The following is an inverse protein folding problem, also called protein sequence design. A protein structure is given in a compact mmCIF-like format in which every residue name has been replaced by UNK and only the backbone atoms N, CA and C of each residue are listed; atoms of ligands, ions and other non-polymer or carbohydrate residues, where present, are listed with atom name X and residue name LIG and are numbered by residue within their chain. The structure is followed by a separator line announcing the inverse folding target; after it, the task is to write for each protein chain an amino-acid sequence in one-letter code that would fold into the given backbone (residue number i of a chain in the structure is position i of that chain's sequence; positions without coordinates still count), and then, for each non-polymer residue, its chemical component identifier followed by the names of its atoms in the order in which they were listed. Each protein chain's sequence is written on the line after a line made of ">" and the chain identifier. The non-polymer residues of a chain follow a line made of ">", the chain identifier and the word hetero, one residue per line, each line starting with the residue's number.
data_IF_465008195035
#
_entry.id   IF_465008195035
#
_cell.length_a   1.000
_cell.length_b   1.000
_cell.length_c   1.000
_cell.angle_alpha   90.00
_cell.angle_beta   90.00
_cell.angle_gamma   90.00
#
_symmetry.space_group_name_H-M   'P 1'
#
loop_
_entity.id
_entity.type
_entity.pdbx_description
1 polymer ?
#
# COMPACT_ATOMS: atom_id res chain seq x y z
N UNK A 1 -0.95 -33.54 -5.57
CA UNK A 1 -1.01 -32.56 -4.59
C UNK A 1 -2.20 -31.98 -4.75
N UNK A 2 -2.78 -31.69 -3.77
CA UNK A 2 -3.70 -30.26 -3.43
C UNK A 2 -3.20 -29.98 -2.12
N UNK A 3 -3.89 -28.32 -2.17
CA UNK A 3 -3.39 -27.40 -0.98
C UNK A 3 -3.26 -28.08 0.09
N UNK A 4 -4.71 -29.04 0.51
CA UNK A 4 -5.09 -29.84 1.91
C UNK A 4 -4.17 -30.89 2.20
N UNK A 5 -3.40 -31.11 0.89
CA UNK A 5 -2.28 -32.41 1.64
C UNK A 5 -0.57 -32.25 1.84
N UNK A 6 -1.14 -30.19 2.01
CA UNK A 6 -0.06 -29.65 2.14
C UNK A 6 0.14 -29.54 4.02
N UNK A 7 1.92 -29.86 4.45
CA UNK A 7 1.76 -30.13 6.02
C UNK A 7 2.50 -28.61 6.17
N UNK A 8 1.37 -27.22 6.10
CA UNK A 8 1.52 -26.17 6.23
C UNK A 8 2.27 -25.58 7.56
N UNK A 9 1.91 -26.64 8.95
CA UNK A 9 2.46 -25.67 10.09
C UNK A 9 4.43 -26.14 9.99
N UNK A 10 4.52 -27.35 9.15
CA UNK A 10 6.08 -27.52 8.58
C UNK A 10 6.95 -26.16 7.87
N UNK A 11 5.68 -26.51 7.03
CA UNK A 11 6.11 -24.70 6.20
C UNK A 11 6.41 -23.55 7.16
N UNK A 12 5.56 -22.90 8.10
CA UNK A 12 5.53 -21.75 9.00
C UNK A 12 6.70 -22.13 9.78
N UNK A 13 7.08 -23.38 10.93
CA UNK A 13 8.88 -23.52 10.75
C UNK A 13 9.40 -23.67 10.61
N UNK A 14 9.50 -23.71 8.70
CA UNK A 14 10.81 -23.73 8.74
C UNK A 14 10.97 -22.14 7.71
N UNK A 15 10.10 -21.00 7.64
CA UNK A 15 10.25 -20.08 7.39
C UNK A 15 10.47 -19.44 8.58
N UNK A 16 10.15 -19.69 10.09
CA UNK A 16 10.62 -18.77 11.35
C UNK A 16 11.77 -18.17 11.54
N UNK A 17 13.38 -18.61 10.62
CA UNK A 17 14.36 -17.83 10.49
C UNK A 17 14.44 -17.25 9.30
N UNK A 18 13.59 -16.54 8.76
CA UNK A 18 13.27 -15.60 7.52
C UNK A 18 12.97 -14.37 8.30
N UNK A 19 12.57 -14.34 9.66
CA UNK A 19 11.85 -13.21 9.59
C UNK A 19 13.28 -12.34 10.97
N UNK A 20 13.99 -13.23 11.44
CA UNK A 20 15.35 -13.35 12.32
C UNK A 20 16.17 -12.55 11.07
N UNK A 21 16.22 -13.25 10.19
CA UNK A 21 17.48 -12.72 9.17
C UNK A 21 17.01 -11.41 8.38
N UNK A 22 16.16 -11.32 8.26
CA UNK A 22 14.86 -9.91 7.68
C UNK A 22 15.73 -8.60 8.73
N UNK A 23 15.72 -9.15 10.13
CA UNK A 23 15.40 -8.40 11.54
C UNK A 23 17.02 -8.21 11.08
N UNK A 24 17.79 -8.64 10.74
CA UNK A 24 19.73 -8.86 11.08
C UNK A 24 19.62 -7.76 9.43
N UNK A 25 19.35 -8.59 8.71
CA UNK A 25 19.85 -7.45 7.17
C UNK A 25 19.17 -5.82 7.41
N UNK A 26 18.06 -5.64 7.66
CA UNK A 26 17.70 -4.18 7.92
C UNK A 26 18.89 -3.54 9.43
N UNK A 27 18.96 -4.26 10.37
CA UNK A 27 19.99 -3.86 10.92
C UNK A 27 21.78 -3.53 10.52
N UNK A 28 21.96 -4.71 9.71
CA UNK A 28 23.03 -4.16 9.21
C UNK A 28 23.08 -2.90 8.27
N UNK A 29 21.79 -2.48 7.92
CA UNK A 29 21.57 -1.80 6.55
C UNK A 29 21.57 0.21 7.48
N UNK A 30 21.55 -0.04 8.85
CA UNK A 30 21.54 0.74 9.82
C UNK A 30 20.41 1.20 10.14
N UNK A 31 19.63 0.42 9.92
CA UNK A 31 17.72 0.23 10.96
C UNK A 31 17.97 0.00 12.44
N UNK A 32 18.56 0.18 13.41
CA UNK A 32 18.35 0.11 14.68
C UNK A 32 17.08 -0.12 15.04
N UNK A 33 15.85 0.21 14.93
CA UNK A 33 14.77 0.05 15.33
C UNK A 33 13.96 -1.03 14.26
N UNK A 34 14.55 -2.19 13.68
CA UNK A 34 14.45 -2.87 12.49
C UNK A 34 13.21 -3.79 13.24
N UNK A 35 13.49 -4.38 14.66
CA UNK A 35 12.60 -5.51 15.33
C UNK A 35 11.55 -4.56 15.90
N UNK A 36 11.86 -3.58 16.42
CA UNK A 36 10.20 -2.72 16.90
C UNK A 36 9.44 -2.96 15.70
N UNK A 37 9.66 -2.44 14.41
CA UNK A 37 9.01 -2.45 13.44
C UNK A 37 8.25 -3.70 12.72
N UNK A 38 9.54 -4.63 13.09
CA UNK A 38 8.71 -5.65 12.45
C UNK A 38 7.58 -6.38 13.46
N UNK A 39 7.49 -6.41 14.98
CA UNK A 39 6.73 -6.66 15.68
C UNK A 39 5.75 -6.02 15.81
N UNK A 40 5.80 -4.44 15.98
CA UNK A 40 5.09 -3.70 15.83
C UNK A 40 3.85 -4.17 14.32
N UNK A 41 4.44 -3.90 13.38
CA UNK A 41 3.88 -4.20 12.31
C UNK A 41 2.75 -5.54 12.50
N UNK A 42 3.19 -6.50 13.07
CA UNK A 42 2.90 -8.14 12.78
C UNK A 42 1.82 -7.95 14.20
N UNK A 43 2.08 -7.26 15.16
CA UNK A 43 0.75 -7.01 16.44
C UNK A 43 -0.18 -6.30 15.98
N UNK A 44 0.16 -5.06 15.16
CA UNK A 44 -1.21 -4.14 14.56
C UNK A 44 -1.49 -5.12 13.81
N UNK A 45 -0.87 -5.56 12.77
CA UNK A 45 -1.56 -6.62 12.08
C UNK A 45 -2.71 -7.46 12.43
N UNK A 46 -2.35 -8.00 13.52
CA UNK A 46 -3.06 -9.18 13.93
C UNK A 46 -4.55 -7.96 14.88
N UNK A 47 -4.03 -7.20 15.20
CA UNK A 47 -4.83 -6.25 16.42
C UNK A 47 -6.17 -5.58 15.74
N UNK A 48 -5.66 -5.42 13.83
CA UNK A 48 -6.68 -4.48 12.91
C UNK A 48 -7.94 -5.00 12.58
N UNK A 49 -7.72 -6.62 13.03
CA UNK A 49 -8.86 -7.23 12.10
C UNK A 49 -9.71 -7.59 13.07
N UNK A 50 -9.63 -6.83 14.58
CA UNK A 50 -10.36 -6.78 15.78
C UNK A 50 -11.35 -5.73 15.65
N UNK A 51 -10.57 -4.17 15.46
CA UNK A 51 -10.94 -3.20 15.55
C UNK A 51 -11.84 -3.03 13.72
N UNK A 52 -11.64 -3.10 13.25
CA UNK A 52 -11.81 -2.68 11.83
C UNK A 52 -13.48 -2.61 11.12
N UNK A 53 -14.64 -3.63 11.97
CA UNK A 53 -15.47 -3.69 11.72
C UNK A 53 -15.78 -3.71 10.40
N UNK A 54 -14.88 -3.72 9.51
CA UNK A 54 -15.65 -3.59 7.61
C UNK A 54 -16.43 -4.18 7.65
N UNK A 55 -17.82 -4.04 7.66
CA UNK A 55 -18.53 -4.41 6.42
C UNK A 55 -18.15 -3.71 5.17
N UNK A 56 -18.12 -4.44 4.43
CA UNK A 56 -17.60 -4.40 2.99
C UNK A 56 -19.24 -3.24 2.53
N UNK A 57 -19.14 -1.79 3.18
CA UNK A 57 -19.86 -1.26 2.35
C UNK A 57 -19.81 -0.82 1.12
N UNK A 58 -20.82 -1.28 -0.05
CA UNK A 58 -20.67 -0.70 -1.20
C UNK A 58 -21.76 0.84 -1.22
N UNK A 59 -21.85 1.26 0.67
CA UNK A 59 -22.65 2.22 0.13
C UNK A 59 -22.01 3.88 1.13
N UNK A 60 -20.57 4.12 0.94
CA UNK A 60 -20.06 4.71 1.67
C UNK A 60 -20.05 5.57 1.16
N UNK A 61 -20.18 6.76 2.25
CA UNK A 61 -20.81 8.38 1.90
C UNK A 61 -19.68 9.06 2.11
N UNK A 62 -19.61 10.05 1.32
CA UNK A 62 -18.23 11.30 0.97
C UNK A 62 -19.14 12.07 2.40
N UNK A 63 -18.21 12.16 3.26
CA UNK A 63 -18.74 13.48 4.02
C UNK A 63 -18.68 14.48 3.27
N UNK A 64 -19.30 15.91 3.37
CA UNK A 64 -19.10 17.43 2.87
C UNK A 64 -18.58 17.98 3.33
N UNK A 65 -17.22 18.28 3.08
CA UNK A 65 -15.92 18.78 3.72
C UNK A 65 -16.09 20.28 2.81
N UNK A 66 -16.63 20.57 1.80
CA UNK A 66 -16.70 21.86 1.09
C UNK A 66 -16.66 23.44 1.78
N UNK A 67 -17.13 23.29 2.73
CA UNK A 67 -17.13 24.18 4.09
C UNK A 67 -15.69 24.44 4.59
N UNK A 68 -14.78 23.73 4.50
CA UNK A 68 -13.07 23.75 4.58
C UNK A 68 -12.69 25.18 3.43
N UNK A 69 -11.45 25.85 4.07
CA UNK A 69 -10.95 26.37 3.42
C UNK A 69 -10.41 26.03 2.29
N UNK A 70 -10.59 24.96 1.39
CA UNK A 70 -9.56 24.02 0.34
C UNK A 70 -8.97 25.31 -0.75
N UNK A 71 -7.23 25.23 -0.79
CA UNK A 71 -7.03 25.79 -1.65
C UNK A 71 -7.07 24.93 -3.16
N UNK A 72 -7.78 25.45 -4.43
CA UNK A 72 -7.87 25.12 -5.25
C UNK A 72 -6.21 24.67 -5.86
N UNK A 73 -6.40 23.05 -6.31
CA UNK A 73 -5.67 22.73 -6.75
C UNK A 73 -5.74 21.14 -7.16
N UNK A 74 -4.55 20.67 -8.26
CA UNK A 74 -4.76 19.45 -8.76
C UNK A 74 -3.85 18.29 -8.50
N UNK A 75 -4.09 17.36 -8.09
CA UNK A 75 -3.17 16.11 -7.73
C UNK A 75 -2.83 15.40 -9.19
N UNK A 76 -1.80 15.09 -9.04
CA UNK A 76 -1.16 14.08 -10.16
C UNK A 76 -0.78 12.59 -9.33
N UNK A 77 -2.15 11.45 -9.73
CA UNK A 77 -1.89 10.36 -9.38
C UNK A 77 -1.22 9.69 -10.38
N UNK A 78 -0.52 8.74 -10.11
CA UNK A 78 -0.07 7.69 -11.53
C UNK A 78 0.08 6.25 -10.71
N UNK A 79 -0.08 5.56 -11.84
CA UNK A 79 -0.07 3.64 -10.84
C UNK A 79 0.96 3.21 -12.31
N UNK A 80 1.44 1.87 -12.31
CA UNK A 80 2.14 1.32 -12.76
C UNK A 80 1.40 0.35 -13.87
N UNK A 81 -0.24 0.33 -13.88
CA UNK A 81 -0.73 -0.69 -14.68
C UNK A 81 -1.51 0.33 -15.51
N UNK A 82 -2.35 -0.54 -16.61
CA UNK A 82 -2.74 0.19 -17.60
C UNK A 82 -4.10 0.72 -17.10
N UNK A 83 -4.44 1.65 -18.16
CA UNK A 83 -5.78 2.53 -18.20
C UNK A 83 -7.22 1.61 -17.28
N UNK A 84 -6.90 0.67 -17.64
CA UNK A 84 -8.37 -0.44 -17.81
C UNK A 84 -7.98 -1.16 -16.39
N UNK A 85 -6.74 -0.83 -15.56
CA UNK A 85 -6.99 -1.85 -14.48
C UNK A 85 -7.50 -0.95 -13.26
N UNK A 86 -7.72 -1.90 -12.42
CA UNK A 86 -8.29 -1.79 -11.00
C UNK A 86 -7.68 -0.60 -10.39
N UNK A 87 -6.57 -0.44 -10.22
CA UNK A 87 -5.67 0.24 -9.96
C UNK A 87 -5.82 2.43 -10.40
N UNK A 88 -6.22 2.06 -11.70
CA UNK A 88 -6.39 3.04 -12.53
C UNK A 88 -7.47 3.69 -12.02
N UNK A 89 -8.88 2.34 -11.92
CA UNK A 89 -10.16 3.36 -11.94
C UNK A 89 -10.31 3.18 -10.55
N UNK A 90 -9.24 2.91 -9.53
CA UNK A 90 -9.40 3.17 -8.13
C UNK A 90 -8.94 4.66 -7.65
N UNK A 91 -7.73 4.91 -8.69
CA UNK A 91 -7.46 6.61 -8.64
C UNK A 91 -8.55 6.83 -8.90
N UNK A 92 -9.22 6.87 -10.30
CA UNK A 92 -10.44 7.80 -10.62
C UNK A 92 -11.39 7.78 -9.65
N UNK A 93 -11.63 6.87 -8.92
CA UNK A 93 -12.37 6.66 -8.02
C UNK A 93 -12.59 7.59 -7.10
N UNK A 94 -11.39 7.65 -6.37
CA UNK A 94 -10.52 8.54 -5.58
C UNK A 94 -10.78 10.51 -5.22
N UNK A 95 -10.23 10.21 -7.17
CA UNK A 95 -10.50 11.45 -7.44
C UNK A 95 -11.97 12.11 -7.61
N UNK A 96 -13.12 11.54 -8.08
CA UNK A 96 -14.31 12.09 -7.76
C UNK A 96 -14.82 12.13 -6.30
N UNK A 97 -13.99 11.33 -5.22
CA UNK A 97 -14.82 11.47 -4.00
C UNK A 97 -14.02 12.43 -3.67
N UNK A 98 -12.85 13.11 -3.86
CA UNK A 98 -12.19 14.17 -3.66
C UNK A 98 -12.84 15.57 -4.16
N UNK A 99 -13.37 15.34 -5.16
CA UNK A 99 -14.22 16.36 -6.13
C UNK A 99 -15.25 16.47 -5.12
N UNK A 100 -15.89 15.63 -4.65
CA UNK A 100 -16.93 15.82 -3.99
C UNK A 100 -16.82 16.60 -2.58
N UNK A 101 -16.17 15.76 -1.87
CA UNK A 101 -15.75 16.41 -0.39
C UNK A 101 -14.72 17.37 -0.49
N UNK A 102 -14.61 18.25 -1.37
CA UNK A 102 -13.68 19.26 -1.45
C UNK A 102 -14.58 20.70 -2.26
N UNK A 103 -16.31 19.98 -2.76
CA UNK A 103 -17.13 21.17 -3.31
C UNK A 103 -15.73 21.48 -5.32
N UNK A 104 -15.24 20.63 -5.24
CA UNK A 104 -14.99 20.85 -6.48
C UNK A 104 -13.76 21.57 -6.62
N UNK A 105 -12.98 21.57 -5.34
CA UNK A 105 -11.41 22.49 -5.27
C UNK A 105 -10.15 21.90 -5.43
N UNK A 106 -10.13 20.36 -5.10
CA UNK A 106 -9.45 19.29 -5.44
C UNK A 106 -9.65 18.37 -6.08
N UNK A 107 -8.85 18.41 -7.44
CA UNK A 107 -8.75 17.25 -8.44
C UNK A 107 -7.69 16.33 -8.56
N UNK A 108 -7.97 15.25 -9.11
CA UNK A 108 -7.02 14.18 -9.62
C UNK A 108 -7.04 14.09 -10.68
N UNK A 109 -5.83 14.16 -11.11
CA UNK A 109 -5.70 13.59 -12.31
C UNK A 109 -5.08 12.40 -12.90
N UNK A 110 -5.34 10.76 -13.21
CA UNK A 110 -4.84 9.65 -13.17
C UNK A 110 -4.20 9.31 -14.66
N UNK A 111 -2.52 8.99 -14.13
CA UNK A 111 -1.76 8.67 -15.54
C UNK A 111 -1.63 7.54 -14.91
N UNK A 112 -2.14 6.68 -15.78
CA UNK A 112 -1.56 5.19 -15.99
C UNK A 112 -0.48 4.83 -16.11
N UNK A 113 -0.20 3.02 -16.17
CA UNK A 113 0.92 3.25 -16.65
C UNK A 113 2.18 3.85 -16.64
N UNK A 114 2.37 4.51 -15.38
CA UNK A 114 3.51 5.57 -14.88
C UNK A 114 3.75 6.50 -16.12
N UNK A 115 3.19 7.30 -17.11
CA UNK A 115 3.13 8.07 -18.12
C UNK A 115 3.95 9.01 -17.75
N UNK A 116 3.57 9.95 -16.44
CA UNK A 116 4.22 11.17 -16.50
C UNK A 116 5.89 10.98 -16.36
N UNK A 117 6.57 9.68 -16.14
CA UNK A 117 8.09 9.10 -15.96
C UNK A 117 8.12 7.78 -17.53
N UNK A 118 7.46 8.40 -18.23
CA UNK A 118 7.55 7.39 -19.41
C UNK A 118 7.50 5.88 -19.09
N UNK A 119 7.04 5.23 -18.49
CA UNK A 119 6.50 3.99 -18.02
C UNK A 119 7.60 3.68 -16.88
N UNK A 120 8.50 4.35 -16.79
CA UNK A 120 9.60 3.78 -15.19
C UNK A 120 8.81 3.93 -14.21
N UNK A 121 8.64 2.58 -13.24
CA UNK A 121 8.26 2.94 -12.30
C UNK A 121 8.41 3.72 -11.16
N UNK A 122 10.53 3.08 -11.35
CA UNK A 122 11.24 3.99 -10.00
C UNK A 122 11.23 5.04 -10.17
N UNK A 123 11.65 5.56 -11.16
CA UNK A 123 11.12 7.27 -11.53
C UNK A 123 10.01 7.70 -11.03
N UNK A 124 8.42 7.41 -11.35
CA UNK A 124 7.55 6.70 -10.85
C UNK A 124 7.55 7.53 -9.53
N UNK A 125 8.11 6.83 -8.32
CA UNK A 125 8.48 6.86 -6.83
C UNK A 125 9.16 8.19 -6.63
N UNK A 126 10.21 8.00 -7.71
CA UNK A 126 11.10 9.48 -7.56
C UNK A 126 10.43 10.35 -7.38
N UNK A 127 9.55 10.49 -8.31
CA UNK A 127 9.03 11.80 -8.92
C UNK A 127 7.78 12.11 -7.67
N UNK A 128 7.09 11.07 -7.29
CA UNK A 128 6.45 11.05 -5.76
C UNK A 128 7.38 11.67 -4.46
N UNK A 129 8.24 10.86 -4.36
CA UNK A 129 9.59 12.16 -3.36
C UNK A 129 9.49 13.24 -3.23
N UNK A 130 9.73 13.18 -4.77
CA UNK A 130 10.08 15.03 -4.87
C UNK A 130 8.23 16.01 -4.72
N UNK A 131 7.68 15.24 -4.90
CA UNK A 131 6.24 16.09 -5.08
C UNK A 131 6.32 16.26 -6.58
N UNK A 132 6.68 16.53 -7.06
CA UNK A 132 6.63 17.11 -8.84
C UNK A 132 6.93 15.47 -10.05
N UNK A 133 6.41 15.72 -10.93
CA UNK A 133 5.28 16.07 -11.33
C UNK A 133 4.13 15.01 -10.55
N UNK A 134 4.41 13.96 -9.77
CA UNK A 134 3.54 13.20 -8.70
C UNK A 134 3.42 13.55 -7.37
N UNK A 135 1.95 13.59 -6.86
CA UNK A 135 1.51 13.73 -5.79
C UNK A 135 0.94 12.39 -4.96
N UNK A 136 0.51 11.58 -6.12
CA UNK A 136 -0.28 10.54 -5.56
C UNK A 136 0.05 9.45 -6.34
N UNK A 137 0.33 8.19 -5.22
CA UNK A 137 0.97 7.16 -6.28
C UNK A 137 0.55 5.98 -5.98
N UNK A 138 0.29 4.97 -7.03
CA UNK A 138 0.03 3.40 -6.47
C UNK A 138 0.63 3.04 -7.07
N UNK A 139 1.31 1.49 -6.49
CA UNK A 139 2.68 0.86 -7.24
C UNK A 139 3.06 -0.11 -5.95
N UNK A 140 3.15 -1.47 -6.42
CA UNK A 140 3.66 -2.43 -5.60
C UNK A 140 4.43 -2.23 -4.78
N UNK A 141 4.40 -2.19 -3.00
CA UNK A 141 5.61 -2.73 -2.24
C UNK A 141 6.72 -2.70 -2.72
N UNK A 142 6.94 -3.88 -3.23
CA UNK A 142 8.21 -4.08 -3.60
C UNK A 142 9.03 -3.06 -3.99
N UNK A 143 8.99 -2.38 -5.54
CA UNK A 143 9.22 -1.08 -5.77
C UNK A 143 9.67 -0.38 -5.04
N UNK A 144 8.72 0.19 -4.04
CA UNK A 144 9.21 0.62 -2.51
C UNK A 144 11.03 0.31 -2.08
N UNK A 145 11.10 -1.09 -1.94
CA UNK A 145 11.82 -1.56 -0.92
C UNK A 145 13.12 -1.25 -1.79
N UNK A 146 13.23 -0.69 -2.82
CA UNK A 146 14.07 -0.37 -3.43
C UNK A 146 14.86 0.95 -2.86
N UNK A 147 13.81 1.56 -2.63
CA UNK A 147 14.07 3.13 -1.68
C UNK A 147 14.45 2.67 -0.16
N UNK A 148 13.83 1.92 0.08
CA UNK A 148 13.70 1.48 1.37
C UNK A 148 13.26 0.29 1.76
N UNK A 149 14.32 -0.68 2.43
CA UNK A 149 14.15 -1.87 2.15
C UNK A 149 13.15 -2.73 3.82
N UNK A 150 12.72 -1.65 4.63
CA UNK A 150 11.60 -1.89 5.43
C UNK A 150 10.38 -2.01 4.70
N UNK A 151 10.30 -1.60 3.64
CA UNK A 151 8.96 -1.94 2.98
C UNK A 151 8.77 -3.62 2.17
N UNK A 152 9.71 -4.13 2.73
CA UNK A 152 9.57 -5.53 2.72
C UNK A 152 9.13 -6.72 3.69
N UNK A 153 8.85 -5.85 4.88
CA UNK A 153 8.04 -6.41 5.90
C UNK A 153 6.98 -7.48 5.67
N UNK A 154 6.02 -7.09 4.65
CA UNK A 154 4.38 -7.09 4.06
C UNK A 154 5.06 -8.23 2.95
N UNK A 155 6.16 -8.64 2.98
CA UNK A 155 6.04 -9.75 2.15
C UNK A 155 7.07 -10.97 2.72
N UNK A 156 7.38 -10.78 4.00
CA UNK A 156 7.36 -12.11 5.16
C UNK A 156 6.85 -13.04 4.80
N UNK A 157 7.32 -14.82 4.67
CA UNK A 157 6.82 -15.55 4.35
C UNK A 157 5.85 -16.08 5.72
N UNK A 158 4.48 -16.55 5.43
CA UNK A 158 3.41 -16.76 6.72
C UNK A 158 2.95 -15.29 7.65
N UNK A 159 3.14 -14.13 7.18
CA UNK A 159 2.72 -13.33 7.82
C UNK A 159 1.21 -13.10 8.21
N UNK A 160 0.53 -13.86 7.01
CA UNK A 160 -0.59 -13.81 6.40
C UNK A 160 -1.10 -15.29 6.75
N UNK A 161 -2.10 -15.61 7.02
CA UNK A 161 -2.97 -17.31 7.18
C UNK A 161 -3.33 -17.11 6.04
N UNK A 162 -4.26 -16.21 5.54
CA UNK A 162 -4.83 -16.70 3.93
C UNK A 162 -4.75 -14.86 3.77
N UNK A 163 -5.89 -15.15 1.80
CA UNK A 163 -6.21 -14.30 1.40
C UNK A 163 -6.84 -12.83 2.65
N UNK A 164 -7.67 -13.97 3.06
CA UNK A 164 -8.92 -13.06 3.84
C UNK A 164 -7.74 -12.03 4.78
N UNK A 165 -7.06 -13.21 5.57
CA UNK A 165 -6.19 -12.39 6.67
C UNK A 165 -5.61 -11.11 6.35
N UNK A 166 -4.83 -11.17 5.34
CA UNK A 166 -4.27 -10.50 4.54
C UNK A 166 -5.17 -9.20 4.45
N UNK A 167 -6.35 -9.00 3.88
CA UNK A 167 -7.08 -8.22 2.82
C UNK A 167 -7.62 -7.41 4.45
N UNK A 168 -8.09 -8.13 5.08
CA UNK A 168 -8.14 -7.66 6.88
C UNK A 168 -7.33 -6.95 7.73
N UNK A 169 -5.61 -7.34 7.28
CA UNK A 169 -4.98 -6.76 8.47
C UNK A 169 -3.68 -5.67 7.37
N UNK A 170 -4.03 -5.40 5.93
CA UNK A 170 -3.54 -4.43 5.55
C UNK A 170 -4.03 -3.42 4.77
#
# INVERSE_FOLDING_TARGET
>A
LKYEDLDIESFKKAAEPVTEWFIGELKTQGFDDAEDLVNTFTENAASAVKTAGIENSSTYQVEDHSDLNWPEMTWNFTCSTTETSTWAQAGRKFGELMDQATGGKVKVDVYAADQLTGGNQSEGIQALMNGDPVQISMHSNLIYSAFDPRFNVVSLPYLFDSVEDADAKL
#
